data_IF_401986990085
#
_entry.id   IF_401986990085
#
_cell.length_a   1.000
_cell.length_b   1.000
_cell.length_c   1.000
_cell.angle_alpha   90.00
_cell.angle_beta   90.00
_cell.angle_gamma   90.00
#
_symmetry.space_group_name_H-M   'P 1'
#
loop_
_entity.id
_entity.type
_entity.pdbx_description
1 polymer ?
#
# COMPACT_ATOMS: atom_id res chain seq x y z
N UNK A 1 23.54 -16.18 -3.81
CA UNK A 1 24.29 -17.39 -3.53
C UNK A 1 22.84 -18.03 -3.63
N UNK A 2 22.87 -19.45 -4.02
CA UNK A 2 21.66 -20.43 -3.82
C UNK A 2 21.98 -21.39 -2.94
N UNK A 3 22.93 -21.25 -1.87
CA UNK A 3 23.13 -22.12 -0.88
C UNK A 3 22.54 -21.61 0.50
N UNK A 4 22.56 -20.53 0.86
CA UNK A 4 22.38 -19.93 1.63
C UNK A 4 20.97 -19.40 1.94
N UNK A 5 19.90 -19.42 2.91
CA UNK A 5 18.51 -19.06 2.77
C UNK A 5 18.29 -17.90 2.98
N UNK A 6 17.49 -17.39 2.33
CA UNK A 6 17.60 -15.92 2.50
C UNK A 6 15.48 -15.92 2.74
N UNK A 7 15.05 -15.27 4.11
CA UNK A 7 14.09 -15.02 4.29
C UNK A 7 13.48 -13.80 4.52
N UNK A 8 12.71 -13.30 3.27
CA UNK A 8 12.25 -11.70 3.11
C UNK A 8 11.03 -11.16 4.16
N UNK A 9 11.04 -9.98 4.70
CA UNK A 9 9.80 -9.56 5.03
C UNK A 9 9.22 -8.19 4.33
N UNK A 10 7.80 -8.48 4.49
CA UNK A 10 7.54 -7.57 4.08
C UNK A 10 7.93 -7.13 2.58
N UNK A 11 7.87 -8.00 1.40
CA UNK A 11 8.26 -7.58 -0.22
C UNK A 11 6.87 -8.05 -0.84
N UNK A 12 6.26 -6.63 -1.05
CA UNK A 12 4.89 -6.87 -1.84
C UNK A 12 4.73 -7.88 -2.70
N UNK A 13 5.57 -8.46 -3.54
CA UNK A 13 5.40 -9.43 -4.26
C UNK A 13 6.54 -9.57 -4.95
N UNK A 14 6.87 -11.48 -4.38
CA UNK A 14 7.80 -11.76 -4.64
C UNK A 14 8.13 -12.64 -5.94
N UNK A 15 7.42 -12.64 -6.83
CA UNK A 15 7.36 -13.07 -8.33
C UNK A 15 7.41 -12.14 -8.98
N UNK A 16 6.84 -10.89 -8.82
CA UNK A 16 6.61 -9.64 -9.72
C UNK A 16 8.49 -9.42 -9.51
N UNK A 17 9.07 -9.24 -8.65
CA UNK A 17 10.31 -8.87 -7.70
C UNK A 17 11.46 -10.23 -8.68
N UNK A 18 10.98 -11.10 -8.77
CA UNK A 18 11.83 -11.97 -9.64
C UNK A 18 12.56 -13.10 -8.62
N UNK A 19 12.22 -12.87 -7.30
CA UNK A 19 12.59 -13.54 -6.08
C UNK A 19 12.26 -15.48 -5.88
N UNK A 20 10.96 -15.34 -6.15
CA UNK A 20 10.51 -16.92 -6.80
C UNK A 20 9.52 -16.61 -7.91
N UNK A 21 9.27 -18.27 -7.67
CA UNK A 21 8.51 -18.77 -9.49
C UNK A 21 7.29 -18.49 -9.36
N UNK A 22 6.92 -18.84 -7.80
CA UNK A 22 5.03 -18.96 -7.85
C UNK A 22 5.32 -18.41 -5.56
N UNK A 23 4.03 -17.85 -5.01
CA UNK A 23 3.96 -17.90 -3.74
C UNK A 23 3.51 -18.82 -2.95
N UNK A 24 2.78 -19.93 -4.00
CA UNK A 24 2.63 -21.08 -2.76
C UNK A 24 3.84 -22.12 -3.26
N UNK A 25 4.62 -22.66 -4.39
CA UNK A 25 5.74 -22.93 -4.10
C UNK A 25 7.06 -22.21 -4.52
N UNK A 26 8.18 -21.55 -3.70
CA UNK A 26 8.72 -20.50 -4.08
C UNK A 26 10.16 -21.41 -4.88
N UNK A 27 10.73 -22.72 -4.49
CA UNK A 27 11.10 -23.52 -5.25
C UNK A 27 12.83 -23.53 -5.07
N UNK A 28 12.76 -22.52 -4.57
CA UNK A 28 14.63 -22.14 -4.61
C UNK A 28 14.95 -21.56 -2.88
N UNK A 29 15.99 -20.77 -2.87
CA UNK A 29 16.34 -20.33 -1.59
C UNK A 29 15.88 -18.67 -0.66
N UNK A 30 14.78 -18.63 -1.74
CA UNK A 30 13.81 -17.12 -1.33
C UNK A 30 12.77 -17.53 -0.55
N UNK A 31 12.46 -17.09 0.22
CA UNK A 31 11.24 -17.19 1.77
C UNK A 31 10.29 -16.36 1.89
N UNK A 32 9.70 -16.24 2.77
CA UNK A 32 9.15 -14.86 3.55
C UNK A 32 7.61 -14.23 3.73
N UNK A 33 7.21 -13.05 3.78
CA UNK A 33 6.14 -12.51 4.22
C UNK A 33 5.87 -11.56 3.21
N UNK A 34 4.60 -11.50 2.71
CA UNK A 34 4.07 -10.29 1.52
C UNK A 34 3.49 -9.24 2.85
N UNK A 35 3.40 -7.87 2.66
CA UNK A 35 2.84 -6.89 2.66
C UNK A 35 2.01 -6.45 1.75
N UNK A 36 1.87 -7.27 0.28
CA UNK A 36 0.73 -6.90 -0.13
C UNK A 36 -0.66 -6.39 0.25
N UNK A 37 -1.22 -5.16 0.20
CA UNK A 37 -2.54 -4.87 0.47
C UNK A 37 -3.24 -4.89 -0.23
N UNK A 38 -4.71 -5.05 -0.04
CA UNK A 38 -6.04 -5.85 -0.74
C UNK A 38 -6.23 -4.09 -1.58
N UNK A 39 -5.66 -3.82 -2.58
CA UNK A 39 -5.28 -2.95 -3.60
C UNK A 39 -7.10 -2.36 -4.15
N UNK A 40 -8.26 -3.77 -3.91
CA UNK A 40 -9.61 -3.35 -4.35
C UNK A 40 -10.47 -2.76 -2.88
N UNK A 41 -9.98 -3.12 -1.44
CA UNK A 41 -10.82 -2.33 -0.54
C UNK A 41 -9.82 -1.45 -0.76
N UNK A 42 -9.26 -0.80 -1.18
CA UNK A 42 -8.63 0.26 -1.21
C UNK A 42 -9.28 1.66 -2.07
N UNK A 43 -9.50 0.70 -3.14
CA UNK A 43 -10.53 1.66 -4.34
C UNK A 43 -11.78 1.81 -3.55
N UNK A 44 -12.42 0.35 -3.51
CA UNK A 44 -14.05 0.66 -2.31
C UNK A 44 -14.02 1.47 -0.85
N UNK A 45 -12.64 1.80 -0.09
CA UNK A 45 -12.69 2.83 0.98
C UNK A 45 -12.71 4.20 0.35
N UNK A 46 -12.11 4.69 -0.74
CA UNK A 46 -11.81 5.49 -1.35
C UNK A 46 -13.54 6.13 -2.08
N UNK A 47 -14.20 4.94 -2.52
CA UNK A 47 -15.47 5.06 -2.96
C UNK A 47 -16.31 5.70 -1.98
N UNK A 48 -16.18 5.01 -0.88
CA UNK A 48 -17.07 4.71 0.46
C UNK A 48 -17.24 5.99 1.30
N UNK A 49 -15.35 7.16 1.12
CA UNK A 49 -14.85 8.26 1.59
C UNK A 49 -15.14 9.52 0.86
N UNK A 50 -15.05 9.36 -0.55
CA UNK A 50 -15.38 10.42 -1.84
C UNK A 50 -16.55 10.15 -2.32
N UNK A 51 -17.55 10.49 -1.75
CA UNK A 51 -18.86 10.41 -2.70
C UNK A 51 -18.92 10.95 -4.13
N UNK A 52 -19.51 10.01 -5.36
CA UNK A 52 -19.05 10.70 -6.51
C UNK A 52 -17.63 10.73 -6.99
N UNK A 53 -16.69 10.44 -6.28
CA UNK A 53 -15.66 9.85 -7.16
C UNK A 53 -15.36 9.44 -8.65
N UNK A 54 -14.99 10.23 -9.26
CA UNK A 54 -14.90 9.70 -10.83
C UNK A 54 -13.22 9.87 -11.77
N UNK A 55 -12.32 10.42 -10.64
CA UNK A 55 -11.40 10.49 -11.11
C UNK A 55 -10.23 10.60 -9.56
N UNK A 56 -9.32 9.38 -9.59
CA UNK A 56 -8.19 9.19 -8.82
C UNK A 56 -7.05 9.76 -9.10
N UNK A 57 -5.93 10.59 -8.59
CA UNK A 57 -4.45 10.60 -8.50
C UNK A 57 -4.02 9.13 -8.34
N UNK A 58 -3.11 8.96 -8.40
CA UNK A 58 -2.13 8.24 -8.16
C UNK A 58 -0.58 8.21 -8.09
N UNK A 59 -0.06 8.87 -7.34
CA UNK A 59 1.18 9.79 -7.11
C UNK A 59 2.31 8.05 -6.32
N UNK A 60 3.26 8.24 -7.20
CA UNK A 60 4.06 6.57 -6.57
C UNK A 60 5.59 6.97 -7.82
N UNK A 61 6.62 6.52 -6.93
CA UNK A 61 7.86 6.26 -7.68
C UNK A 61 8.51 5.22 -8.30
N UNK A 62 8.85 5.71 -9.85
CA UNK A 62 8.85 5.15 -10.95
C UNK A 62 10.02 4.08 -11.23
N UNK A 63 10.42 3.39 -10.13
CA UNK A 63 11.70 3.27 -10.04
C UNK A 63 10.94 1.83 -8.99
N UNK A 64 10.55 1.99 -8.51
CA UNK A 64 9.43 1.29 -7.41
C UNK A 64 8.50 -0.18 -8.25
N UNK A 65 8.82 -1.30 -8.12
CA UNK A 65 8.19 -2.17 -8.80
C UNK A 65 7.29 -2.61 -8.20
N UNK A 66 6.83 -2.84 -7.14
CA UNK A 66 5.58 -2.70 -6.10
C UNK A 66 4.76 -1.51 -6.40
N UNK A 67 5.24 -0.92 -6.08
CA UNK A 67 4.56 0.72 -7.06
C UNK A 67 4.08 0.21 -7.75
N UNK A 68 4.39 0.11 -9.14
CA UNK A 68 3.67 0.02 -10.44
C UNK A 68 2.96 -1.18 -10.38
N UNK A 69 3.26 -2.16 -9.61
CA UNK A 69 2.38 -2.96 -9.44
C UNK A 69 0.61 -2.90 -9.02
N UNK A 70 1.17 -2.33 -7.97
CA UNK A 70 -0.18 -1.90 -6.90
C UNK A 70 -1.27 -0.45 -7.65
N UNK A 71 -0.25 0.25 -8.30
CA UNK A 71 -0.91 1.22 -9.54
C UNK A 71 -1.83 0.73 -10.83
N UNK A 72 -1.13 -0.36 -10.92
CA UNK A 72 -2.19 -0.94 -11.98
C UNK A 72 -3.44 -2.04 -12.00
N UNK A 73 -2.88 -2.86 -10.99
CA UNK A 73 -4.25 -3.37 -10.41
C UNK A 73 -5.06 -2.20 -9.83
N UNK A 74 -4.98 -0.80 -9.38
CA UNK A 74 -5.86 -0.11 -8.89
C UNK A 74 -6.44 0.36 -10.22
N UNK A 75 -5.80 0.78 -11.28
CA UNK A 75 -6.15 1.48 -12.27
C UNK A 75 -7.29 0.17 -13.12
N UNK A 76 -7.23 -1.07 -12.78
CA UNK A 76 -7.65 -2.22 -13.21
C UNK A 76 -8.78 -2.65 -13.04
N UNK A 77 -8.88 -1.95 -11.60
CA UNK A 77 -10.09 -2.27 -10.62
C UNK A 77 -10.93 -0.92 -10.49
N UNK A 78 -10.68 0.22 -10.83
CA UNK A 78 -11.42 1.45 -10.70
C UNK A 78 -11.75 1.46 -11.88
N UNK A 79 -11.42 1.13 -13.30
CA UNK A 79 -12.25 1.27 -14.38
C UNK A 79 -13.50 0.68 -14.34
N UNK A 80 -13.50 -0.86 -13.40
CA UNK A 80 -14.64 -1.46 -13.99
C UNK A 80 -16.03 -1.02 -12.50
N UNK A 81 -15.45 0.38 -11.68
CA UNK A 81 -16.19 1.08 -11.07
C UNK A 81 -16.31 2.23 -11.83
N UNK A 82 -16.13 2.21 -12.96
CA UNK A 82 -16.50 3.44 -14.12
C UNK A 82 -15.34 4.91 -13.79
N UNK A 83 -14.16 4.82 -12.74
CA UNK A 83 -13.66 5.84 -12.37
C UNK A 83 -12.24 5.54 -12.76
N UNK A 84 -11.62 7.04 -13.46
CA UNK A 84 -10.41 7.09 -14.43
C UNK A 84 -9.57 7.37 -13.48
N UNK A 85 -8.37 6.37 -13.24
CA UNK A 85 -6.66 7.19 -12.68
C UNK A 85 -6.19 8.04 -13.51
N UNK A 86 -5.26 8.57 -12.93
CA UNK A 86 -4.24 9.57 -13.27
C UNK A 86 -2.99 9.44 -12.41
N UNK A 87 -2.43 9.06 -13.24
CA UNK A 87 -0.94 9.11 -12.57
C UNK A 87 0.07 10.39 -12.93
N UNK A 88 0.87 10.75 -11.46
CA UNK A 88 2.08 11.31 -11.84
C UNK A 88 3.36 10.33 -11.50
N UNK A 89 4.26 10.06 -11.53
CA UNK A 89 5.22 9.40 -11.28
C UNK A 89 6.88 10.53 -10.90
N UNK A 90 7.37 9.89 -9.82
CA UNK A 90 8.57 10.87 -9.19
C UNK A 90 9.38 9.97 -9.23
N UNK A 91 11.03 10.61 -9.35
CA UNK A 91 12.16 9.53 -9.20
C UNK A 91 12.41 9.77 -7.76
N UNK A 92 12.14 11.16 -7.07
CA UNK A 92 12.56 11.26 -5.77
C UNK A 92 12.02 11.98 -4.82
N UNK A 93 12.39 12.98 -3.32
CA UNK A 93 11.24 13.30 -3.28
C UNK A 93 10.85 14.68 -3.64
N UNK A 94 12.67 15.65 -4.01
CA UNK A 94 11.88 16.65 -4.71
C UNK A 94 10.97 17.13 -5.75
N UNK A 95 10.44 15.95 -6.35
CA UNK A 95 10.00 15.98 -7.27
C UNK A 95 8.46 15.98 -6.86
N UNK A 96 7.81 15.31 -5.79
CA UNK A 96 6.54 15.27 -5.02
C UNK A 96 5.48 16.77 -5.21
N UNK A 97 6.47 17.55 -5.12
CA UNK A 97 5.81 18.84 -4.91
C UNK A 97 4.92 19.24 -6.32
N UNK A 98 5.52 19.12 -7.70
CA UNK A 98 5.69 18.88 -8.49
C UNK A 98 4.49 18.26 -9.03
N UNK A 99 4.57 17.38 -9.09
CA UNK A 99 3.68 15.68 -9.07
C UNK A 99 2.53 15.81 -8.56
N UNK A 100 2.25 16.16 -7.53
CA UNK A 100 0.94 16.06 -6.75
C UNK A 100 0.38 17.76 -6.77
N UNK A 101 1.35 18.87 -7.37
CA UNK A 101 0.69 19.90 -7.99
C UNK A 101 -0.32 19.89 -9.86
N UNK A 102 0.24 18.81 -10.19
CA UNK A 102 0.25 18.27 -11.58
C UNK A 102 -1.01 17.53 -11.44
N UNK A 103 -1.45 16.80 -10.62
CA UNK A 103 -2.63 16.09 -9.61
C UNK A 103 -3.85 17.02 -9.63
N UNK A 104 -3.07 18.20 -8.46
CA UNK A 104 -4.53 19.06 -8.19
C UNK A 104 -4.78 19.95 -9.44
N UNK A 105 -4.17 20.34 -10.34
CA UNK A 105 -4.91 20.95 -11.59
C UNK A 105 -5.47 20.06 -12.92
N UNK A 106 -5.62 18.34 -12.28
CA UNK A 106 -5.97 17.36 -13.58
C UNK A 106 -7.77 17.04 -12.53
N UNK A 107 -8.11 18.10 -11.95
CA UNK A 107 -9.48 17.94 -11.04
C UNK A 107 -9.46 16.26 -10.32
N UNK A 108 -8.72 16.09 -10.20
CA UNK A 108 -8.37 14.74 -8.84
C UNK A 108 -9.34 14.53 -7.64
N UNK A 109 -9.96 13.87 -7.19
CA UNK A 109 -11.11 14.34 -5.99
C UNK A 109 -10.27 13.74 -4.88
N UNK A 110 -9.42 12.30 -5.00
CA UNK A 110 -8.64 12.03 -3.74
C UNK A 110 -6.90 11.54 -4.62
N UNK A 111 -6.27 11.74 -4.16
CA UNK A 111 -5.32 11.02 -3.84
C UNK A 111 -5.02 9.44 -3.86
N UNK A 112 -4.03 8.46 -4.35
CA UNK A 112 -4.04 7.20 -3.77
C UNK A 112 -2.19 7.10 -3.91
N UNK A 113 -1.17 6.27 -3.11
CA UNK A 113 -0.12 6.20 -3.14
C UNK A 113 0.43 4.91 -2.47
N UNK A 114 0.72 3.87 -3.41
CA UNK A 114 0.71 2.77 -2.79
C UNK A 114 2.27 2.46 -1.66
N UNK A 115 2.12 1.13 -1.14
CA UNK A 115 3.67 1.20 -0.33
C UNK A 115 5.11 1.75 -1.22
N UNK A 116 5.36 2.46 -0.75
CA UNK A 116 6.28 3.39 -1.65
C UNK A 116 7.79 3.97 -0.32
N UNK A 117 8.36 4.00 -0.72
CA UNK A 117 9.34 4.52 -0.25
C UNK A 117 9.74 5.99 0.10
N UNK A 118 10.26 6.15 -1.21
CA UNK A 118 10.32 7.82 -1.49
C UNK A 118 9.15 8.70 -0.85
N UNK A 119 8.13 8.33 -1.31
CA UNK A 119 6.37 9.15 -0.96
C UNK A 119 6.24 8.56 0.77
N UNK A 120 6.74 7.52 1.23
CA UNK A 120 6.92 7.21 3.05
C UNK A 120 7.80 8.34 3.46
N UNK A 121 8.44 8.97 3.10
CA UNK A 121 9.68 9.34 3.60
C UNK A 121 9.16 11.19 3.66
N UNK A 122 8.24 11.40 3.02
CA UNK A 122 7.68 12.72 2.52
C UNK A 122 6.54 13.02 2.62
N UNK A 123 5.41 12.00 3.23
CA UNK A 123 4.22 12.14 3.19
C UNK A 123 3.48 13.40 3.74
N UNK A 124 4.77 13.85 5.14
CA UNK A 124 3.81 15.24 5.02
C UNK A 124 3.88 16.53 4.03
N UNK A 125 4.55 16.12 3.32
CA UNK A 125 4.50 17.39 2.04
C UNK A 125 4.01 16.99 1.35
N UNK A 126 3.17 16.08 0.78
CA UNK A 126 2.48 15.73 0.19
C UNK A 126 0.93 15.82 0.86
N UNK A 127 1.07 15.47 2.02
CA UNK A 127 -0.47 16.75 2.58
C UNK A 127 -0.63 17.67 2.15
N UNK A 128 0.53 18.64 2.84
CA UNK A 128 0.53 19.66 2.89
C UNK A 128 -0.14 20.47 1.75
N UNK A 129 0.53 19.79 0.26
CA UNK A 129 0.03 20.46 -1.21
C UNK A 129 -1.61 20.08 -1.06
N UNK A 130 -2.03 18.70 -0.76
CA UNK A 130 -2.89 18.39 -1.00
C UNK A 130 -4.46 18.76 -0.25
N UNK A 131 -4.12 19.25 0.89
CA UNK A 131 -4.75 19.87 2.03
C UNK A 131 -5.05 21.34 1.92
N UNK A 132 -4.46 22.20 0.83
CA UNK A 132 -4.35 23.66 0.50
C UNK A 132 -5.54 23.18 -0.46
N UNK A 133 -5.88 22.27 -1.44
CA UNK A 133 -6.87 21.63 -2.01
C UNK A 133 -7.99 20.88 -1.64
N UNK A 134 -7.61 20.56 -0.72
CA UNK A 134 -9.29 20.31 0.02
C UNK A 134 -9.41 18.93 -0.72
N UNK A 135 -7.94 17.74 -1.39
CA UNK A 135 -7.75 17.03 -1.89
C UNK A 135 -7.67 15.73 -0.82
N UNK A 136 -8.53 14.15 -0.30
CA UNK A 136 -8.14 13.61 0.41
C UNK A 136 -6.52 12.74 -0.12
N UNK A 137 -5.84 12.35 0.60
CA UNK A 137 -5.13 10.86 0.28
C UNK A 137 -4.59 9.89 1.05
N UNK A 138 -5.17 8.74 0.10
CA UNK A 138 -5.61 7.71 0.99
C UNK A 138 -3.94 7.22 0.66
N UNK A 139 -3.23 6.07 1.10
CA UNK A 139 -1.97 5.60 1.58
C UNK A 139 -2.11 4.01 1.65
N UNK A 140 -1.25 3.40 1.11
CA UNK A 140 -1.45 1.88 1.42
C UNK A 140 -0.68 1.27 2.81
N UNK A 141 -0.61 2.33 3.25
CA UNK A 141 0.19 1.39 5.08
C UNK A 141 -0.42 2.35 6.12
N UNK A 142 -0.48 1.97 7.38
CA UNK A 142 -0.64 3.14 8.72
C UNK A 142 0.10 4.21 8.55
N UNK A 143 1.79 3.51 8.87
CA UNK A 143 2.57 4.89 8.98
C UNK A 143 2.41 6.17 7.93
N UNK A 144 2.38 6.17 7.04
CA UNK A 144 1.94 7.04 5.43
C UNK A 144 0.61 7.70 5.93
N UNK A 145 -0.57 6.82 6.54
CA UNK A 145 -2.26 7.32 6.42
C UNK A 145 -1.89 8.52 8.10
N UNK A 146 -1.42 7.76 8.67
CA UNK A 146 -0.82 8.30 10.05
C UNK A 146 -0.56 9.72 10.31
N UNK A 147 0.94 9.70 8.83
CA UNK A 147 1.66 11.15 8.71
C UNK A 147 0.36 12.34 7.51
N UNK A 148 0.19 11.75 6.73
CA UNK A 148 -0.69 12.51 5.90
C UNK A 148 -1.62 11.91 4.76
N UNK A 149 -2.07 10.73 5.37
CA UNK A 149 -3.16 9.84 4.71
C UNK A 149 -4.27 9.58 5.62
N UNK A 150 -5.91 9.81 4.97
CA UNK A 150 -7.14 9.77 5.67
C UNK A 150 -7.45 8.36 6.23
N UNK A 151 -7.21 6.99 5.57
CA UNK A 151 -7.30 6.25 5.92
C UNK A 151 -7.13 4.93 5.00
N UNK A 152 -7.08 3.93 5.56
CA UNK A 152 -6.16 2.61 4.62
C UNK A 152 -6.61 0.94 5.37
N UNK A 153 -6.52 -0.02 4.31
CA UNK A 153 -6.53 -1.07 4.66
C UNK A 153 -5.37 -1.69 5.05
N UNK A 154 -4.24 -1.49 6.09
CA UNK A 154 -3.32 -2.04 6.09
C UNK A 154 -2.84 -3.31 6.80
N UNK A 155 -1.39 -3.98 6.95
CA UNK A 155 -1.30 -4.93 7.22
C UNK A 155 -0.33 -4.38 8.50
N UNK A 156 -0.32 -5.12 9.77
CA UNK A 156 0.67 -4.62 10.66
C UNK A 156 2.00 -5.48 10.74
N UNK A 157 2.88 -4.42 10.28
CA UNK A 157 4.22 -4.44 10.28
C UNK A 157 4.90 -5.35 11.63
N UNK A 158 4.44 -5.29 12.62
CA UNK A 158 5.11 -5.66 13.84
C UNK A 158 4.69 -7.31 13.62
N UNK A 159 3.28 -7.56 13.70
CA UNK A 159 2.94 -8.87 13.58
C UNK A 159 3.58 -9.31 11.82
N UNK A 160 3.62 -8.83 11.01
CA UNK A 160 4.41 -9.32 9.87
C UNK A 160 5.81 -9.71 10.23
N UNK A 161 6.13 -8.94 11.13
CA UNK A 161 7.75 -9.10 11.49
C UNK A 161 8.34 -10.20 12.13
N UNK A 162 7.10 -10.64 13.09
CA UNK A 162 6.78 -11.46 14.14
C UNK A 162 6.47 -13.26 13.10
N UNK A 163 5.98 -12.92 12.51
CA UNK A 163 5.58 -14.11 11.26
C UNK A 163 6.52 -14.89 10.87
N UNK A 164 7.85 -13.29 10.06
CA UNK A 164 8.69 -13.90 9.58
C UNK A 164 10.05 -14.87 10.01
N UNK A 165 9.78 -13.95 11.50
CA UNK A 165 10.95 -14.74 12.45
C UNK A 165 10.38 -16.22 13.00
N UNK A 166 9.59 -16.48 13.09
CA UNK A 166 8.93 -17.69 13.18
C UNK A 166 8.93 -18.67 12.22
N UNK A 167 9.05 -18.03 10.51
CA UNK A 167 9.25 -18.97 9.86
C UNK A 167 11.08 -18.99 9.23
N UNK A 168 11.71 -18.03 10.04
CA UNK A 168 13.07 -18.58 9.99
C UNK A 168 13.73 -19.37 11.10
N UNK A 169 12.78 -19.28 12.39
CA UNK A 169 13.26 -20.12 13.06
C UNK A 169 12.89 -21.60 13.07
N UNK A 170 11.96 -22.25 11.89
CA UNK A 170 11.24 -23.40 11.38
C UNK A 170 12.39 -24.11 10.47
N UNK A 171 13.26 -23.04 9.67
CA UNK A 171 14.23 -23.24 8.75
C UNK A 171 15.54 -23.34 9.54
N UNK A 172 16.04 -22.55 10.43
CA UNK A 172 16.79 -22.94 11.30
C UNK A 172 17.04 -23.92 12.35
N UNK A 173 15.91 -24.56 13.10
CA UNK A 173 15.88 -25.84 13.96
C UNK A 173 15.59 -27.03 12.71
N UNK A 174 15.48 -26.96 11.39
CA UNK A 174 15.39 -28.38 10.54
C UNK A 174 14.08 -28.83 10.24
N UNK A 175 13.43 -27.87 10.80
CA UNK A 175 11.67 -28.49 11.01
C UNK A 175 11.17 -28.29 9.75
N UNK A 176 11.56 -27.12 9.02
CA UNK A 176 11.44 -26.56 6.95
C UNK A 176 12.11 -26.64 6.43
N UNK A 177 12.42 -26.84 5.19
CA UNK A 177 13.26 -26.52 4.24
C UNK A 177 12.77 -25.07 3.37
N UNK A 178 13.66 -24.32 3.07
CA UNK A 178 13.42 -22.96 2.83
C UNK A 178 12.61 -22.88 1.32
N UNK A 179 12.37 -24.05 0.60
CA UNK A 179 12.09 -24.37 -0.77
C UNK A 179 10.54 -24.42 -0.46
N UNK A 180 10.21 -25.20 0.60
CA UNK A 180 9.18 -25.95 0.76
C UNK A 180 7.99 -24.51 1.35
N UNK A 181 8.81 -23.68 2.05
CA UNK A 181 7.72 -22.97 2.80
C UNK A 181 6.97 -21.75 1.58
N UNK A 182 5.83 -21.77 0.96
CA UNK A 182 4.85 -20.64 0.84
C UNK A 182 5.41 -19.12 1.12
N UNK A 183 5.05 -18.23 0.58
CA UNK A 183 5.24 -17.23 1.07
C UNK A 183 3.69 -16.68 1.64
N UNK A 184 3.64 -15.74 3.19
CA UNK A 184 2.44 -15.70 4.04
C UNK A 184 2.26 -14.61 3.89
N UNK A 185 0.92 -14.20 3.72
CA UNK A 185 0.52 -12.90 3.81
C UNK A 185 -0.54 -12.65 4.89
N UNK A 186 -0.52 -11.66 5.53
CA UNK A 186 -1.29 -11.17 7.22
C UNK A 186 -3.00 -11.30 6.72
N UNK A 187 -3.56 -12.44 7.16
CA UNK A 187 -5.26 -12.35 6.91
C UNK A 187 -5.84 -11.82 7.74
N UNK A 188 -5.45 -11.17 8.49
CA UNK A 188 -6.33 -10.10 9.74
C UNK A 188 -5.87 -8.55 9.08
N UNK A 189 -6.14 -7.68 8.33
CA UNK A 189 -5.86 -6.46 7.93
C UNK A 189 -7.21 -5.58 8.34
N UNK A 190 -6.72 -4.76 9.40
CA UNK A 190 -7.73 -3.60 9.97
C UNK A 190 -8.03 -2.47 8.91
N UNK A 191 -8.94 -1.51 9.39
CA UNK A 191 -8.95 -0.39 8.81
C UNK A 191 -8.50 0.67 10.05
N UNK A 192 -7.25 1.33 9.29
CA UNK A 192 -6.24 2.44 10.05
C UNK A 192 -7.21 3.66 9.65
N UNK A 193 -7.78 5.08 10.42
CA UNK A 193 -8.12 5.68 10.31
C UNK A 193 -7.49 6.63 10.48
N UNK A 194 -7.27 7.94 10.11
CA UNK A 194 -6.54 9.21 10.85
C UNK A 194 -7.91 10.31 10.86
N UNK A 195 -8.54 10.34 11.94
CA UNK A 195 -9.84 10.84 12.67
C UNK A 195 -9.95 12.11 12.30
N UNK A 196 -8.29 12.45 12.84
CA UNK A 196 -7.83 14.20 12.93
C UNK A 196 -8.24 15.12 11.47
N UNK A 197 -7.36 13.71 10.41
CA UNK A 197 -7.02 14.47 9.06
C UNK A 197 -8.51 14.15 8.33
N UNK A 198 -9.58 13.26 8.21
CA UNK A 198 -10.85 13.05 7.99
C UNK A 198 -11.63 14.56 8.64
N UNK A 199 -11.57 14.71 9.85
CA UNK A 199 -12.48 15.84 10.79
C UNK A 199 -12.27 17.10 9.63
N UNK A 200 -10.50 17.62 9.44
CA UNK A 200 -9.92 18.36 8.76
C UNK A 200 -10.36 18.35 7.09
N UNK A 201 -10.57 17.28 6.62
CA UNK A 201 -11.42 17.67 5.41
C UNK A 201 -12.93 17.67 5.51
N UNK A 202 -13.13 17.20 5.99
CA UNK A 202 -14.97 17.35 6.49
C UNK A 202 -15.27 15.71 5.80
N UNK A 203 -14.44 14.99 5.83
CA UNK A 203 -14.76 13.37 5.53
C UNK A 203 -15.95 13.13 6.77
N UNK A 204 -16.70 12.42 6.26
CA UNK A 204 -17.55 11.41 7.56
C UNK A 204 -17.16 10.10 7.49
N UNK A 205 -16.67 9.35 8.35
CA UNK A 205 -16.55 7.46 8.23
C UNK A 205 -17.68 7.20 8.72
N UNK A 206 -18.55 6.44 7.63
CA UNK A 206 -19.65 5.46 7.83
C UNK A 206 -19.74 4.60 9.22
N UNK A 207 -20.93 4.34 9.53
CA UNK A 207 -20.69 3.50 10.61
C UNK A 207 -20.45 2.48 9.87
N UNK A 208 -20.42 1.62 8.82
CA UNK A 208 -20.23 0.38 8.17
C UNK A 208 -18.59 -0.07 8.53
N UNK A 209 -17.88 1.32 8.04
CA UNK A 209 -16.61 0.64 8.35
C UNK A 209 -16.28 0.84 9.63
N UNK A 210 -16.71 1.29 10.56
CA UNK A 210 -16.65 1.11 12.28
C UNK A 210 -15.73 0.39 12.63
N UNK A 211 -16.64 -0.89 12.09
CA UNK A 211 -16.80 -2.08 12.41
C UNK A 211 -15.17 -2.99 12.41
N UNK A 212 -15.03 -2.60 10.93
CA UNK A 212 -13.27 -2.81 10.56
C UNK A 212 -12.00 -1.57 11.10
N UNK A 213 -12.32 -1.07 12.04
CA UNK A 213 -11.28 -0.34 12.47
C UNK A 213 -10.39 -0.69 13.17
N UNK A 214 -8.87 -0.77 13.62
CA UNK A 214 -8.02 -0.88 14.52
C UNK A 214 -9.04 -0.48 15.78
N UNK A 215 -8.86 -1.06 16.84
CA UNK A 215 -9.05 -0.68 18.04
C UNK A 215 -7.62 -0.42 18.96
#
# INVERSE_FOLDING_TARGET
>A
SHDIPIMGTAITDYVTAKLVQSNEHPGGNVSGTSDMTPVEKEVDLIIALVPNVKRIGAIYTSSEINSQLQVEKMKAYAATKGITVVEATVSNVNDIQQAATNLVNQDVQAIYTPTDNVLASAMANLAQITDAAKIPVFAADEGMTMTGGVATYSVDYYKLGYQTGLMAAKVLSGEAKISDLAIETQKDIKLTVNEERAKKLGITIPEALRKDMKQ
#
